data_IF_303012740796
#
_entry.id   IF_303012740796
#
_cell.length_a   1.000
_cell.length_b   1.000
_cell.length_c   1.000
_cell.angle_alpha   90.00
_cell.angle_beta   90.00
_cell.angle_gamma   90.00
#
_symmetry.space_group_name_H-M   'P 1'
#
loop_
_entity.id
_entity.type
_entity.pdbx_description
1 polymer ?
#
# COMPACT_ATOMS: atom_id res chain seq x y z
N UNK A 1 5.64 -9.18 4.96
CA UNK A 1 5.54 -10.91 4.97
C UNK A 1 5.22 -10.94 3.67
N UNK A 2 6.36 -11.70 3.11
CA UNK A 2 6.15 -12.11 1.89
C UNK A 2 4.63 -13.57 1.58
N UNK A 3 4.24 -13.25 0.35
CA UNK A 3 2.67 -13.73 0.14
C UNK A 3 3.46 -15.10 -0.18
N UNK A 4 2.52 -15.75 0.77
CA UNK A 4 2.75 -17.52 0.98
C UNK A 4 1.08 -17.78 0.30
N UNK A 5 1.15 -19.47 -0.32
CA UNK A 5 0.45 -19.72 -1.23
C UNK A 5 -0.80 -20.04 0.12
N UNK A 6 -0.65 -20.45 0.96
CA UNK A 6 -1.56 -20.55 2.84
C UNK A 6 -2.11 -18.96 3.06
N UNK A 7 -1.12 -18.00 2.72
CA UNK A 7 -2.04 -16.60 2.96
C UNK A 7 -2.72 -16.06 1.42
N UNK A 8 -2.92 -16.37 0.56
CA UNK A 8 -3.58 -16.63 -0.34
C UNK A 8 -5.07 -17.57 -0.16
N UNK A 9 -4.98 -18.51 -0.15
CA UNK A 9 -5.96 -19.52 0.49
C UNK A 9 -7.01 -18.82 1.30
N UNK A 10 -6.18 -18.46 2.09
CA UNK A 10 -6.83 -17.97 3.39
C UNK A 10 -7.51 -16.90 3.11
N UNK A 11 -7.06 -16.00 2.16
CA UNK A 11 -8.11 -14.32 1.97
C UNK A 11 -8.58 -14.59 0.77
N UNK A 12 -8.85 -16.33 0.15
CA UNK A 12 -10.25 -16.44 -0.80
C UNK A 12 -10.63 -17.31 0.21
N UNK A 13 -10.58 -17.68 1.13
CA UNK A 13 -11.56 -18.72 2.26
C UNK A 13 -12.47 -17.72 2.84
N UNK A 14 -12.07 -16.38 3.35
CA UNK A 14 -12.42 -15.32 4.35
C UNK A 14 -13.60 -14.41 3.40
N UNK A 15 -13.40 -14.56 1.91
CA UNK A 15 -13.75 -13.46 0.95
C UNK A 15 -15.05 -14.24 0.36
N UNK A 16 -15.07 -16.09 0.59
CA UNK A 16 -16.08 -16.65 0.17
C UNK A 16 -17.21 -16.81 1.54
N UNK A 17 -16.79 -16.61 3.06
CA UNK A 17 -17.65 -17.21 3.72
C UNK A 17 -18.36 -15.37 3.38
N UNK A 18 -17.71 -14.39 3.82
CA UNK A 18 -18.33 -13.28 3.17
C UNK A 18 -19.92 -12.91 2.73
N UNK A 19 -19.26 -13.39 1.28
CA UNK A 19 -20.25 -13.84 0.33
C UNK A 19 -21.24 -14.27 0.53
N UNK A 20 -21.18 -15.73 1.17
CA UNK A 20 -22.15 -16.55 1.96
C UNK A 20 -22.70 -15.76 2.91
N UNK A 21 -22.17 -15.00 3.85
CA UNK A 21 -23.01 -14.12 4.96
C UNK A 21 -23.76 -12.96 4.27
N UNK A 22 -23.18 -12.88 2.88
CA UNK A 22 -24.06 -11.49 2.25
C UNK A 22 -23.26 -10.20 2.46
N UNK A 23 -21.99 -10.03 2.93
CA UNK A 23 -21.38 -9.16 3.57
C UNK A 23 -20.50 -8.42 2.32
N UNK A 24 -20.58 -7.40 2.20
CA UNK A 24 -18.96 -6.68 1.23
C UNK A 24 -17.74 -7.38 1.35
N UNK A 25 -17.38 -7.88 0.41
CA UNK A 25 -16.44 -8.79 0.31
C UNK A 25 -14.69 -7.77 0.98
N UNK A 26 -14.93 -6.06 0.81
CA UNK A 26 -13.93 -5.73 1.06
C UNK A 26 -14.63 -4.61 1.80
N UNK A 27 -14.20 -3.71 2.87
CA UNK A 27 -14.71 -3.21 3.75
C UNK A 27 -14.44 -1.56 3.63
N UNK A 28 -13.16 -1.53 3.10
CA UNK A 28 -12.67 0.10 2.83
C UNK A 28 -12.49 -0.08 1.16
N UNK A 29 -12.43 1.13 0.06
CA UNK A 29 -12.13 1.46 -1.13
C UNK A 29 -11.38 2.65 -0.88
N UNK A 30 -10.09 2.31 -1.56
CA UNK A 30 -9.02 3.31 -1.98
C UNK A 30 -8.93 3.18 -3.57
N UNK A 31 -9.07 4.33 -4.10
CA UNK A 31 -8.88 4.61 -5.68
C UNK A 31 -7.50 5.21 -5.95
N UNK A 32 -6.50 3.85 -5.74
CA UNK A 32 -5.08 3.80 -6.17
C UNK A 32 -5.08 4.27 -7.01
N UNK A 33 -5.83 3.40 -8.43
CA UNK A 33 -5.41 3.24 -9.29
C UNK A 33 -5.18 4.91 -10.25
N UNK A 34 -6.20 5.44 -9.76
CA UNK A 34 -6.53 7.33 -10.10
C UNK A 34 -4.74 7.99 -10.43
N UNK A 35 -4.54 7.58 -9.25
CA UNK A 35 -2.67 8.29 -8.51
C UNK A 35 -2.03 7.40 -9.34
N UNK A 36 -2.05 6.41 -9.85
CA UNK A 36 -0.86 5.59 -10.50
C UNK A 36 -0.36 5.54 -11.55
N UNK A 37 -2.20 5.98 -12.03
CA UNK A 37 -2.09 6.38 -13.68
C UNK A 37 -1.56 7.61 -13.87
N UNK A 38 -1.78 8.46 -12.77
CA UNK A 38 -0.52 9.81 -13.11
C UNK A 38 0.86 9.39 -13.49
N UNK A 39 1.15 8.80 -12.83
CA UNK A 39 2.53 8.31 -13.11
C UNK A 39 2.84 7.37 -13.92
N UNK A 40 1.89 6.78 -14.64
CA UNK A 40 2.40 5.58 -15.26
C UNK A 40 3.38 5.93 -16.34
N UNK A 41 2.81 7.34 -16.88
CA UNK A 41 3.97 7.59 -18.19
C UNK A 41 5.37 7.49 -17.78
N UNK A 42 5.99 7.69 -16.46
CA UNK A 42 7.22 7.77 -16.61
C UNK A 42 7.86 6.52 -16.60
N UNK A 43 7.41 5.34 -15.98
CA UNK A 43 8.25 4.21 -15.92
C UNK A 43 9.35 4.32 -15.36
N UNK A 44 10.12 3.60 -16.08
CA UNK A 44 12.04 3.62 -15.11
C UNK A 44 12.28 4.93 -15.22
N UNK A 45 12.14 5.92 -16.47
CA UNK A 45 12.58 7.03 -16.10
C UNK A 45 11.57 7.80 -14.62
N UNK A 46 10.94 7.41 -14.01
CA UNK A 46 11.01 8.32 -12.48
C UNK A 46 11.68 8.65 -11.85
N UNK A 47 11.61 10.55 -11.48
CA UNK A 47 12.44 11.22 -11.20
C UNK A 47 12.17 10.73 -9.37
N UNK A 48 13.64 10.85 -8.63
CA UNK A 48 13.32 11.16 -6.97
C UNK A 48 12.22 12.23 -6.40
N UNK A 49 12.44 13.37 -6.95
CA UNK A 49 11.43 14.33 -6.93
C UNK A 49 9.51 13.89 -7.32
N UNK A 50 9.59 12.95 -8.26
CA UNK A 50 8.01 12.78 -8.34
C UNK A 50 7.92 11.63 -7.83
N UNK A 51 8.88 10.65 -7.13
CA UNK A 51 8.56 9.27 -6.40
C UNK A 51 8.40 10.47 -5.18
N UNK A 52 8.77 11.04 -4.47
CA UNK A 52 8.74 11.96 -2.99
C UNK A 52 7.13 12.39 -3.02
N UNK A 53 6.76 13.55 -4.63
CA UNK A 53 5.21 13.51 -4.68
C UNK A 53 4.31 12.12 -4.24
N UNK A 54 4.59 11.66 -5.00
CA UNK A 54 3.94 10.13 -5.30
C UNK A 54 3.46 9.45 -4.28
N UNK A 55 4.71 9.57 -3.16
CA UNK A 55 4.68 8.89 -1.89
C UNK A 55 3.95 9.81 -0.83
N UNK A 56 3.92 11.24 -0.70
CA UNK A 56 3.25 12.20 -0.09
C UNK A 56 1.75 12.31 -0.21
N UNK A 57 1.10 11.40 -1.86
CA UNK A 57 0.02 11.68 -2.26
C UNK A 57 -0.93 10.28 -1.76
N UNK A 58 0.08 9.47 -2.07
CA UNK A 58 0.05 8.19 -1.13
C UNK A 58 -0.28 7.99 -0.16
N UNK A 59 0.01 9.04 0.96
CA UNK A 59 -0.45 8.88 2.04
C UNK A 59 -1.14 9.73 2.48
N UNK A 60 -1.52 10.41 1.90
CA UNK A 60 -3.15 11.54 1.98
C UNK A 60 -4.20 10.65 1.61
N UNK A 61 -4.24 9.95 0.14
CA UNK A 61 -5.00 9.49 0.08
C UNK A 61 -5.60 8.10 1.16
N UNK A 62 -4.44 7.17 1.12
CA UNK A 62 -4.71 5.96 2.19
C UNK A 62 -5.14 6.90 3.99
N UNK A 63 -4.46 8.16 3.99
CA UNK A 63 -5.36 8.84 5.45
C UNK A 63 -6.59 9.17 5.63
N UNK A 64 -7.02 9.71 4.03
CA UNK A 64 -8.85 9.86 3.94
C UNK A 64 -8.95 8.77 3.66
N UNK A 65 -8.90 7.35 3.30
CA UNK A 65 -10.05 7.03 2.85
C UNK A 65 -9.88 5.96 3.90
N UNK A 66 -8.47 5.54 4.68
CA UNK A 66 -8.54 4.45 5.95
C UNK A 66 -8.98 4.94 7.02
N UNK A 67 -10.29 4.02 8.05
CA UNK A 67 -10.89 5.02 9.08
C UNK A 67 -9.80 5.12 9.92
N UNK A 68 -9.59 6.16 10.59
CA UNK A 68 -8.33 6.94 11.70
C UNK A 68 -8.82 5.55 12.92
N UNK A 69 -9.99 5.38 13.21
CA UNK A 69 -9.79 3.96 14.40
C UNK A 69 -9.40 2.96 13.97
N UNK A 70 -8.39 2.31 12.86
CA UNK A 70 -7.84 1.48 12.45
C UNK A 70 -6.15 1.34 12.67
N UNK A 71 -6.16 2.92 13.18
CA UNK A 71 -4.48 3.52 13.25
C UNK A 71 -4.51 3.18 15.03
N UNK A 72 -5.36 3.01 15.66
CA UNK A 72 -5.39 2.97 17.12
C UNK A 72 -4.95 1.28 17.46
N UNK A 73 -4.09 1.18 18.11
CA UNK A 73 -2.93 -0.40 18.48
C UNK A 73 -3.96 -1.15 19.35
N UNK A 74 -5.68 -0.97 19.84
CA UNK A 74 -6.29 -1.76 20.49
C UNK A 74 -7.31 -1.92 18.80
N UNK A 75 -7.03 -1.60 18.34
CA UNK A 75 -8.64 -1.99 16.91
C UNK A 75 -7.65 -3.80 16.41
N UNK A 76 -8.86 -4.20 16.23
CA UNK A 76 -8.90 -5.49 15.29
C UNK A 76 -7.90 -5.38 13.84
N UNK A 77 -7.87 -4.42 13.02
CA UNK A 77 -7.22 -4.06 12.28
C UNK A 77 -5.73 -3.14 11.82
N UNK A 78 -5.84 -3.11 12.99
CA UNK A 78 -4.31 -2.32 13.34
C UNK A 78 -3.17 -3.17 12.82
N UNK A 79 -2.54 -2.65 12.18
CA UNK A 79 -1.14 -3.47 11.58
C UNK A 79 0.00 -2.36 11.53
N UNK A 80 1.12 -2.97 12.45
CA UNK A 80 2.56 -1.69 12.80
C UNK A 80 3.00 -1.72 11.20
N UNK A 81 3.01 -2.86 10.38
CA UNK A 81 3.58 -2.77 9.22
C UNK A 81 2.84 -1.86 8.30
N UNK A 82 1.69 -1.91 8.28
CA UNK A 82 0.84 -0.43 7.44
C UNK A 82 1.13 1.06 8.28
N UNK A 83 1.23 1.42 9.86
CA UNK A 83 1.62 2.30 10.24
C UNK A 83 2.87 2.96 9.82
N UNK A 84 3.87 1.75 9.52
CA UNK A 84 5.44 1.84 9.68
C UNK A 84 5.10 2.42 7.39
N UNK A 85 4.73 1.60 7.09
CA UNK A 85 4.55 2.40 5.37
C UNK A 85 3.68 3.65 5.63
N UNK A 86 3.46 3.72 6.49
CA UNK A 86 2.70 4.99 6.48
C UNK A 86 3.70 5.92 6.91
N UNK A 87 3.99 5.96 7.70
CA UNK A 87 5.43 6.97 8.20
C UNK A 87 6.19 6.96 7.02
N UNK A 88 7.03 6.16 6.54
CA UNK A 88 7.44 6.03 5.49
C UNK A 88 7.17 6.93 4.26
N UNK A 89 5.98 6.64 4.13
CA UNK A 89 5.38 7.82 2.78
C UNK A 89 5.24 9.39 3.29
N UNK A 90 4.82 9.57 4.31
CA UNK A 90 4.86 10.80 5.02
C UNK A 90 6.24 11.50 5.21
N UNK A 91 7.12 10.64 5.05
CA UNK A 91 8.69 11.59 5.36
C UNK A 91 9.82 11.15 4.47
N UNK A 92 8.66 10.12 3.26
CA UNK A 92 9.80 10.35 1.85
C UNK A 92 10.55 11.79 1.34
N UNK A 93 11.86 11.46 1.48
CA UNK A 93 12.47 12.72 0.86
C UNK A 93 13.42 12.26 -0.59
N UNK A 94 13.91 12.69 -1.57
CA UNK A 94 14.73 12.52 -2.67
C UNK A 94 16.02 11.83 -2.42
N UNK A 95 16.78 11.21 -1.10
CA UNK A 95 17.67 10.67 -0.35
C UNK A 95 17.31 9.20 -0.52
N UNK A 96 15.52 9.03 -0.06
CA UNK A 96 15.38 7.62 0.03
C UNK A 96 15.11 7.18 -1.09
N UNK A 97 15.41 7.66 -2.41
CA UNK A 97 15.41 7.15 -3.41
C UNK A 97 16.65 7.59 -4.66
N UNK A 98 17.70 8.01 -4.21
CA UNK A 98 19.05 8.20 -4.36
C UNK A 98 19.78 6.89 -4.39
N UNK A 99 20.49 6.09 -5.32
CA UNK A 99 21.13 5.06 -5.41
C UNK A 99 22.33 5.34 -4.72
N UNK A 100 22.48 4.07 -3.52
CA UNK A 100 23.52 4.16 -2.55
C UNK A 100 24.55 2.86 -3.28
N UNK A 101 26.08 3.30 -2.93
CA UNK A 101 26.84 1.79 -2.79
C UNK A 101 26.19 0.33 -2.68
N UNK A 102 26.14 0.62 -1.52
CA UNK A 102 24.44 -0.72 -1.21
C UNK A 102 23.80 -1.04 -1.74
N UNK A 103 23.23 -0.25 -2.80
CA UNK A 103 21.58 -0.27 -3.00
C UNK A 103 21.57 0.61 -4.39
N UNK A 104 20.97 -0.16 -5.21
CA UNK A 104 21.17 0.81 -6.49
C UNK A 104 19.46 0.86 -7.26
N UNK A 105 18.79 0.04 -6.63
CA UNK A 105 17.10 0.35 -7.12
C UNK A 105 16.90 2.24 -7.67
N UNK A 106 16.20 1.50 -8.76
CA UNK A 106 15.42 2.98 -9.03
C UNK A 106 14.46 3.60 -8.36
N UNK A 107 14.21 4.56 -8.50
CA UNK A 107 12.99 5.01 -7.94
C UNK A 107 11.44 4.45 -7.86
N UNK A 108 11.44 4.05 -9.57
CA UNK A 108 10.66 2.84 -9.64
C UNK A 108 10.78 1.81 -8.95
N UNK A 109 11.89 1.45 -8.87
CA UNK A 109 11.45 -0.21 -8.13
C UNK A 109 11.40 0.14 -6.61
N UNK A 110 11.84 1.21 -6.15
CA UNK A 110 11.19 0.99 -4.42
C UNK A 110 10.19 1.72 -4.27
N UNK A 111 9.46 2.50 -5.28
CA UNK A 111 7.99 2.72 -5.23
C UNK A 111 6.87 1.38 -5.35
N UNK A 112 7.61 0.36 -6.18
CA UNK A 112 6.86 -0.58 -6.65
C UNK A 112 6.97 -1.86 -5.50
N UNK A 113 8.04 -1.60 -4.40
CA UNK A 113 8.33 -2.52 -3.22
C UNK A 113 7.33 -1.74 -2.32
N UNK A 114 7.38 -0.79 -1.85
CA UNK A 114 6.11 -0.38 -1.18
C UNK A 114 5.05 -0.19 -1.65
N UNK A 115 4.45 -0.39 -3.05
CA UNK A 115 2.77 -0.83 -3.21
C UNK A 115 2.90 -2.50 -3.26
N UNK A 116 3.72 -3.30 -3.37
CA UNK A 116 3.72 -4.88 -2.94
C UNK A 116 3.45 -4.50 -1.77
N UNK A 117 3.78 -3.97 -0.86
CA UNK A 117 3.64 -3.80 1.02
C UNK A 117 2.06 -3.38 1.19
N UNK A 118 1.98 -2.26 0.37
CA UNK A 118 0.35 -2.10 0.32
C UNK A 118 -0.79 -3.08 -0.02
N UNK A 119 -0.25 -3.57 -1.49
CA UNK A 119 -1.12 -4.90 -1.89
C UNK A 119 -1.49 -6.02 -0.85
N UNK A 120 -0.44 -6.39 -0.04
CA UNK A 120 -0.52 -7.26 0.93
C UNK A 120 -1.04 -7.15 2.14
N UNK A 121 -1.03 -6.01 2.72
CA UNK A 121 -1.79 -5.87 3.44
C UNK A 121 -3.47 -5.11 2.95
N UNK A 122 -3.49 -4.46 2.05
CA UNK A 122 -5.10 -4.70 1.26
C UNK A 122 -5.48 -5.90 1.82
N UNK A 123 -5.34 -6.52 0.93
CA UNK A 123 -5.78 -8.23 0.79
C UNK A 123 -5.76 -9.04 2.00
N UNK A 124 -5.06 -8.53 3.34
CA UNK A 124 -5.16 -9.33 4.15
C UNK A 124 -5.91 -8.41 5.29
N UNK A 125 -6.49 -6.93 5.16
CA UNK A 125 -7.25 -6.51 5.99
C UNK A 125 -8.78 -5.66 4.80
N UNK A 126 -8.70 -6.55 3.91
CA UNK A 126 -10.10 -6.35 2.96
C UNK A 126 -10.33 -5.31 2.28
N UNK A 127 -9.03 -4.39 2.39
CA UNK A 127 -9.32 -3.23 1.63
C UNK A 127 -8.57 -2.97 0.45
N UNK A 128 -10.12 -2.92 -0.63
CA UNK A 128 -9.72 -2.50 -1.99
C UNK A 128 -9.06 -1.61 -2.28
N UNK A 129 -7.50 -1.81 -3.08
CA UNK A 129 -6.73 -0.70 -3.74
C UNK A 129 -6.77 -0.55 -5.16
N UNK A 130 -7.71 -0.61 -5.88
CA UNK A 130 -8.87 -0.45 -7.20
C UNK A 130 -7.77 0.69 -7.79
#
# INVERSE_FOLDING_TARGET
MSRTIESIVECHRVATERRGAGKPIWDVKVPLRALLAEFAAFGDDLMAEQAVDMSHRLFVLLKTCVPAAWREHEHDNYSMDFEDLMERLEQATAADFTPTKDWCDTPCEVINAWLEELYDWGDRYRVWLG
#
